data_IF_803834682000
#
_entry.id   IF_803834682000
#
_cell.length_a   1.000
_cell.length_b   1.000
_cell.length_c   1.000
_cell.angle_alpha   90.00
_cell.angle_beta   90.00
_cell.angle_gamma   90.00
#
_symmetry.space_group_name_H-M   'P 1'
#
loop_
_entity.id
_entity.type
_entity.pdbx_description
1 polymer ?
#
# COMPACT_ATOMS: atom_id res chain seq x y z
N UNK A 1 -8.32 -52.26 12.82
CA UNK A 1 -8.89 -50.87 11.89
C UNK A 1 -8.57 -49.93 12.09
N UNK A 2 -7.18 -49.80 11.42
CA UNK A 2 -6.48 -48.17 11.59
C UNK A 2 -7.45 -47.38 10.29
N UNK A 3 -8.24 -46.07 10.88
CA UNK A 3 -9.01 -45.21 9.84
C UNK A 3 -8.62 -43.79 9.95
N UNK A 4 -8.01 -43.12 11.73
CA UNK A 4 -8.68 -42.30 11.79
C UNK A 4 -7.32 -41.09 12.00
N UNK A 5 -6.61 -41.76 11.72
CA UNK A 5 -5.24 -40.97 12.33
C UNK A 5 -4.61 -39.83 11.06
N UNK A 6 -5.18 -40.43 9.46
CA UNK A 6 -4.83 -39.41 8.47
C UNK A 6 -5.38 -37.93 8.39
N UNK A 7 -6.60 -37.75 8.77
CA UNK A 7 -7.21 -36.34 8.40
C UNK A 7 -6.40 -35.40 9.19
N UNK A 8 -6.65 -35.62 10.88
CA UNK A 8 -6.17 -34.64 11.79
C UNK A 8 -4.58 -34.16 11.49
N UNK A 9 -3.75 -34.51 10.87
CA UNK A 9 -2.92 -34.09 10.52
C UNK A 9 -2.78 -33.16 9.43
N UNK A 10 -3.00 -33.47 8.34
CA UNK A 10 -3.50 -32.79 7.60
C UNK A 10 -4.02 -31.13 7.47
N UNK A 11 -4.76 -31.16 8.74
CA UNK A 11 -5.60 -29.77 8.85
C UNK A 11 -4.59 -28.95 9.77
N UNK A 12 -3.76 -29.97 10.47
CA UNK A 12 -2.73 -29.00 11.18
C UNK A 12 -0.95 -28.03 10.19
N UNK A 13 -1.05 -28.65 9.17
CA UNK A 13 -0.04 -27.97 8.30
C UNK A 13 -0.60 -27.25 7.70
N UNK A 14 -2.16 -26.83 6.80
CA UNK A 14 -2.51 -26.05 6.92
C UNK A 14 -2.65 -25.10 7.21
N UNK A 15 -3.06 -24.75 8.96
CA UNK A 15 -2.84 -23.30 9.44
C UNK A 15 -1.85 -23.16 10.19
N UNK A 16 -0.59 -24.33 10.26
CA UNK A 16 0.96 -23.74 10.16
C UNK A 16 1.79 -22.23 8.73
N UNK A 17 0.73 -22.75 7.94
CA UNK A 17 1.31 -21.78 7.00
C UNK A 17 0.35 -21.17 6.27
N UNK A 18 0.16 -20.45 7.74
CA UNK A 18 -0.93 -18.45 6.86
C UNK A 18 0.55 -17.99 5.90
N UNK A 19 -0.15 -17.47 5.32
CA UNK A 19 0.40 -16.28 4.17
C UNK A 19 0.78 -15.34 5.24
N UNK A 20 1.55 -14.87 5.53
CA UNK A 20 2.09 -13.16 6.13
C UNK A 20 1.83 -12.62 5.04
N UNK A 21 1.11 -11.76 4.70
CA UNK A 21 0.86 -10.41 3.92
C UNK A 21 1.47 -9.83 4.70
N UNK A 22 3.11 -9.70 4.17
CA UNK A 22 3.98 -8.25 4.97
C UNK A 22 3.29 -7.17 4.11
N UNK A 23 2.06 -6.51 4.22
CA UNK A 23 1.60 -5.30 3.49
C UNK A 23 2.37 -4.43 4.05
N UNK A 24 3.45 -3.50 4.00
CA UNK A 24 4.11 -2.61 4.34
C UNK A 24 2.76 -1.85 5.14
N UNK A 25 3.21 -1.46 6.75
CA UNK A 25 2.24 -0.41 6.98
C UNK A 25 2.40 0.86 6.73
N UNK A 26 1.70 1.33 6.22
CA UNK A 26 1.32 2.75 5.37
C UNK A 26 0.52 3.96 6.43
N UNK A 27 1.52 4.65 6.60
CA UNK A 27 0.90 5.69 7.50
C UNK A 27 0.98 7.46 6.23
N UNK A 28 0.09 7.75 7.10
CA UNK A 28 -0.70 9.51 6.50
C UNK A 28 1.01 10.27 7.00
N UNK A 29 1.67 11.35 6.23
CA UNK A 29 2.35 11.72 6.46
C UNK A 29 2.05 13.53 6.59
N UNK A 30 0.81 13.28 5.94
CA UNK A 30 0.11 15.11 6.08
C UNK A 30 -0.81 14.66 6.20
N UNK A 31 -1.80 15.21 7.01
CA UNK A 31 -3.30 15.23 7.11
C UNK A 31 -4.11 15.12 4.94
N UNK A 32 -4.90 13.94 5.21
CA UNK A 32 -5.42 13.32 3.73
C UNK A 32 -7.03 13.72 3.79
N UNK A 33 -7.04 13.41 2.62
CA UNK A 33 -8.92 13.53 2.09
C UNK A 33 -8.83 11.72 1.64
N UNK A 34 -9.79 11.51 2.04
CA UNK A 34 -9.94 10.51 1.38
C UNK A 34 -11.35 10.76 0.41
N UNK A 35 -11.27 10.00 -0.23
CA UNK A 35 -12.62 10.86 -1.71
C UNK A 35 -12.91 9.38 -2.17
N UNK A 36 -14.25 9.32 -2.87
CA UNK A 36 -15.09 8.38 -3.30
C UNK A 36 -14.42 8.25 -4.65
N UNK A 37 -13.74 8.94 -5.16
CA UNK A 37 -13.35 8.77 -6.97
C UNK A 37 -11.71 9.15 -7.04
N UNK A 38 -10.79 9.25 -7.73
CA UNK A 38 -9.03 9.50 -7.80
C UNK A 38 -9.38 10.57 -8.20
N UNK A 39 -9.37 11.93 -7.76
CA UNK A 39 -9.77 13.34 -8.26
C UNK A 39 -9.84 14.19 -7.07
N UNK A 40 -9.03 15.10 -7.35
CA UNK A 40 -9.08 16.54 -6.32
C UNK A 40 -10.64 17.11 -6.32
N UNK A 41 -11.47 17.29 -7.29
CA UNK A 41 -12.99 17.50 -7.06
C UNK A 41 -13.90 16.46 -7.16
N UNK A 42 -13.40 15.08 -6.58
CA UNK A 42 -14.11 14.15 -6.09
C UNK A 42 -14.93 14.11 -4.83
N UNK A 43 -16.15 13.63 -4.65
CA UNK A 43 -16.75 14.00 -2.66
C UNK A 43 -15.55 13.70 -2.08
N UNK A 44 -15.25 14.39 -0.86
CA UNK A 44 -14.96 13.89 0.09
C UNK A 44 -15.77 12.97 1.54
N UNK A 45 -14.97 11.83 1.48
CA UNK A 45 -15.81 10.80 2.18
C UNK A 45 -15.30 10.64 4.01
N UNK A 46 -13.74 11.47 3.69
CA UNK A 46 -13.44 11.50 5.52
C UNK A 46 -11.96 12.37 5.22
N UNK A 47 -11.49 12.85 6.36
CA UNK A 47 -10.18 13.20 6.52
C UNK A 47 -9.09 12.08 7.40
N UNK A 48 -8.60 11.32 7.22
CA UNK A 48 -7.01 11.12 7.53
C UNK A 48 -6.31 11.95 8.55
N UNK A 49 -6.28 11.74 9.88
CA UNK A 49 -4.90 12.70 10.04
C UNK A 49 -3.66 12.44 10.08
N UNK A 50 -2.67 13.39 10.40
CA UNK A 50 -1.15 12.49 10.29
C UNK A 50 -0.87 11.70 11.21
N UNK A 51 -0.55 10.71 10.90
CA UNK A 51 0.27 9.56 11.34
C UNK A 51 -0.41 8.16 11.61
N UNK A 52 -2.36 8.84 10.44
CA UNK A 52 -3.49 7.28 10.58
C UNK A 52 -2.06 6.43 10.07
N UNK A 53 -2.33 4.79 10.41
CA UNK A 53 -2.46 4.07 10.20
C UNK A 53 -3.17 3.56 8.84
N UNK A 54 -3.22 2.97 7.63
CA UNK A 54 -4.13 2.81 6.52
C UNK A 54 -3.31 1.49 5.84
N UNK A 55 -4.68 0.79 5.76
CA UNK A 55 -4.49 -0.57 4.74
C UNK A 55 -4.30 -0.10 2.76
N UNK A 56 -3.80 -0.33 2.35
CA UNK A 56 -3.02 0.07 1.23
C UNK A 56 -3.98 -0.90 0.31
N UNK A 57 -4.54 -0.51 -0.22
CA UNK A 57 -5.29 -0.81 -1.37
C UNK A 57 -4.53 -1.18 -3.27
N UNK A 58 -5.29 -1.13 -4.28
CA UNK A 58 -4.74 -0.64 -5.51
C UNK A 58 -4.65 0.49 -5.66
N UNK A 59 -3.44 1.07 -6.44
CA UNK A 59 -3.10 2.28 -6.71
C UNK A 59 -3.11 2.57 -8.52
N UNK A 60 -3.18 3.56 -8.65
CA UNK A 60 -3.21 4.18 -10.13
C UNK A 60 -2.15 3.80 -10.40
N UNK A 61 -2.28 3.24 -12.08
CA UNK A 61 -0.74 3.14 -12.98
C UNK A 61 0.09 4.27 -13.02
N UNK A 62 -0.09 5.71 -12.44
CA UNK A 62 0.57 6.68 -12.12
C UNK A 62 0.96 7.33 -11.00
N UNK A 63 0.34 6.23 -10.16
CA UNK A 63 0.48 6.28 -8.44
C UNK A 63 0.17 7.67 -8.03
N UNK A 64 -0.66 8.28 -8.82
CA UNK A 64 -0.74 9.53 -8.52
C UNK A 64 -2.14 9.12 -7.31
N UNK A 65 -2.83 8.33 -7.13
CA UNK A 65 -3.95 8.24 -6.23
C UNK A 65 -3.94 6.45 -5.59
N UNK A 66 -4.18 6.50 -4.89
CA UNK A 66 -4.01 5.27 -4.06
C UNK A 66 -5.40 4.83 -3.56
N UNK A 67 -5.90 3.74 -3.28
CA UNK A 67 -7.20 2.98 -2.64
C UNK A 67 -6.93 3.07 -1.28
N UNK A 68 -6.96 3.24 -0.52
CA UNK A 68 -6.68 3.23 1.20
C UNK A 68 -8.42 2.99 2.38
N UNK A 69 -8.08 1.75 3.46
CA UNK A 69 -8.65 2.05 4.27
C UNK A 69 -8.55 1.90 5.67
N UNK A 70 -8.79 2.69 6.01
CA UNK A 70 -8.84 3.22 8.00
C UNK A 70 -9.80 2.68 8.77
N UNK A 71 -10.09 1.36 9.57
CA UNK A 71 -11.16 0.86 9.74
C UNK A 71 -12.68 0.85 8.96
N UNK A 72 -13.51 1.53 9.10
CA UNK A 72 -14.83 1.48 8.47
C UNK A 72 -15.30 2.67 7.02
N UNK A 73 -13.69 3.49 7.13
CA UNK A 73 -13.31 4.10 6.53
C UNK A 73 -12.65 4.09 4.97
N UNK A 74 -13.07 4.34 3.97
CA UNK A 74 -12.28 3.60 2.57
C UNK A 74 -12.62 4.37 1.79
N UNK A 75 -11.76 4.44 1.03
CA UNK A 75 -11.96 5.74 -0.47
C UNK A 75 -10.48 5.87 -1.23
N UNK A 76 -10.34 6.40 -1.88
CA UNK A 76 -8.58 7.22 -2.71
C UNK A 76 -8.44 8.61 -1.71
N UNK A 77 -7.03 8.43 -1.56
CA UNK A 77 -5.94 8.68 -0.77
C UNK A 77 -5.06 9.33 -1.85
N UNK A 78 -4.39 10.71 -2.05
CA UNK A 78 -3.06 10.66 -2.97
C UNK A 78 -2.12 10.37 -2.41
N UNK A 79 -1.01 9.80 -3.30
CA UNK A 79 -0.27 9.01 -2.72
C UNK A 79 0.99 9.96 -2.20
N UNK A 80 0.66 10.97 -2.93
CA UNK A 80 2.02 11.68 -2.18
C UNK A 80 1.79 12.59 -0.32
N UNK A 81 0.89 12.09 -0.14
CA UNK A 81 0.57 11.42 1.37
C UNK A 81 0.40 10.52 1.91
N UNK A 82 0.80 9.35 1.72
CA UNK A 82 1.22 8.14 1.76
C UNK A 82 2.81 7.89 2.13
N UNK A 83 3.15 7.13 3.25
CA UNK A 83 4.22 6.30 3.56
C UNK A 83 4.27 5.42 3.52
N UNK A 84 4.77 4.20 2.99
CA UNK A 84 5.12 2.88 3.54
C UNK A 84 6.51 2.80 4.24
N UNK A 85 6.48 1.89 5.16
CA UNK A 85 7.51 1.37 6.13
C UNK A 85 7.89 0.28 5.31
N UNK A 86 9.10 0.63 4.82
CA UNK A 86 10.17 -0.21 4.51
C UNK A 86 11.30 -0.73 5.26
N UNK A 87 12.19 -1.74 5.19
CA UNK A 87 13.00 -2.40 5.97
C UNK A 87 14.16 -1.15 6.11
N UNK A 88 14.33 0.12 5.23
CA UNK A 88 15.27 0.70 5.31
C UNK A 88 14.81 2.12 5.54
N UNK A 89 13.49 2.00 6.11
CA UNK A 89 13.11 3.47 6.63
C UNK A 89 11.31 3.64 6.31
N UNK A 90 10.62 4.85 6.11
CA UNK A 90 9.87 4.83 5.35
C UNK A 90 10.10 5.83 3.96
N UNK A 91 9.05 5.37 2.87
CA UNK A 91 9.74 6.02 1.29
C UNK A 91 7.89 6.31 1.36
N UNK A 92 7.45 8.04 0.31
CA UNK A 92 6.83 8.06 -0.44
C UNK A 92 5.90 7.62 -0.91
N UNK A 93 4.91 6.87 -1.28
CA UNK A 93 4.50 6.28 -2.62
C UNK A 93 4.04 7.01 -3.62
N UNK A 94 4.31 8.31 -3.77
CA UNK A 94 4.62 9.58 -4.80
C UNK A 94 5.52 9.60 -5.62
N UNK A 95 7.01 9.58 -4.65
CA UNK A 95 8.06 9.23 -4.83
C UNK A 95 9.20 7.84 -5.53
N UNK A 96 8.22 6.88 -5.43
CA UNK A 96 8.61 5.79 -5.67
C UNK A 96 9.11 5.40 -7.33
N UNK A 97 8.91 6.28 -7.88
CA UNK A 97 8.90 6.14 -9.37
C UNK A 97 10.47 7.40 -9.73
N UNK A 98 10.57 8.61 -9.06
CA UNK A 98 11.32 9.45 -9.81
C UNK A 98 12.65 9.06 -9.05
N UNK A 99 13.31 8.39 -7.96
CA UNK A 99 15.26 7.52 -7.47
C UNK A 99 15.10 6.77 -8.62
N UNK A 100 14.10 6.28 -9.68
CA UNK A 100 14.53 5.36 -10.99
C UNK A 100 14.52 5.85 -11.89
N UNK A 101 14.59 6.99 -12.52
CA UNK A 101 14.57 8.12 -13.40
C UNK A 101 15.82 8.75 -13.50
N UNK A 102 16.32 9.17 -11.88
CA UNK A 102 17.51 9.91 -12.26
C UNK A 102 18.24 8.73 -12.28
N UNK A 103 18.72 7.88 -12.37
CA UNK A 103 19.73 6.72 -13.09
C UNK A 103 19.54 6.49 -14.47
N UNK A 104 18.34 7.23 -15.36
CA UNK A 104 18.64 7.05 -16.75
C UNK A 104 18.77 8.11 -17.13
N UNK A 105 19.76 8.93 -17.58
CA UNK A 105 20.51 9.81 -18.39
C UNK A 105 21.01 8.99 -19.24
N UNK A 106 20.34 8.81 -20.51
CA UNK A 106 21.58 8.23 -21.56
C UNK A 106 22.44 9.48 -21.92
N UNK A 107 23.75 10.09 -21.59
CA UNK A 107 24.34 10.78 -21.61
C UNK A 107 24.91 10.91 -23.45
N UNK A 108 23.91 11.14 -23.63
CA UNK A 108 23.82 11.56 -25.34
C UNK A 108 24.94 12.40 -25.51
N UNK A 109 26.21 12.53 -25.61
CA UNK A 109 27.30 13.47 -26.28
C UNK A 109 27.77 12.89 -27.59
N UNK A 110 26.80 13.76 -28.26
CA UNK A 110 27.43 13.97 -29.87
C UNK A 110 28.54 14.44 -29.46
N UNK A 111 30.00 13.91 -29.85
CA UNK A 111 31.11 14.55 -30.93
C UNK A 111 31.81 14.24 -31.25
#
# INVERSE_FOLDING_TARGET
MPRLAACAVIVAIVLLCQPRRDVPAVTVSAGVNLRDAPDVRAQRVAVLPVGTQVELGTCLVDRSWCRVSAGSQSGWASARYLSAATDNGRVRLAESEEDLRVAVEPGSRTE
#
